data_IF_371850306148
#
_entry.id   IF_371850306148
#
_cell.length_a   1.000
_cell.length_b   1.000
_cell.length_c   1.000
_cell.angle_alpha   90.00
_cell.angle_beta   90.00
_cell.angle_gamma   90.00
#
_symmetry.space_group_name_H-M   'P 1'
#
loop_
_entity.id
_entity.type
_entity.pdbx_description
1 polymer ?
#
# COMPACT_ATOMS: atom_id res chain seq x y z
N UNK A 1 4.82 8.73 -18.58
CA UNK A 1 3.48 8.58 -18.43
C UNK A 1 2.48 8.80 -16.85
N UNK A 2 1.55 8.64 -16.93
CA UNK A 2 0.73 9.07 -16.22
C UNK A 2 1.01 7.64 -14.90
N UNK A 3 0.62 8.85 -13.51
CA UNK A 3 0.69 7.56 -12.49
C UNK A 3 0.13 7.01 -12.23
N UNK A 4 -0.36 6.26 -11.67
CA UNK A 4 -1.45 4.66 -11.67
C UNK A 4 -1.58 4.72 -10.00
N UNK A 5 -2.54 4.78 -9.43
CA UNK A 5 -2.56 4.91 -8.04
C UNK A 5 -3.67 3.07 -7.81
N UNK A 6 -2.77 2.78 -6.63
CA UNK A 6 -3.57 0.98 -6.77
C UNK A 6 -3.68 0.97 -4.91
N UNK A 7 -4.78 0.04 -4.76
CA UNK A 7 -5.58 -0.08 -3.34
C UNK A 7 -5.26 -1.27 -3.01
N UNK A 8 -3.88 -1.86 -2.00
CA UNK A 8 -3.92 -2.84 -1.60
C UNK A 8 -4.70 -3.16 -0.74
N UNK A 9 -5.43 -4.32 -0.30
CA UNK A 9 -6.72 -4.85 0.65
C UNK A 9 -5.96 -6.16 1.24
N UNK A 10 -5.04 -5.90 2.37
CA UNK A 10 -4.41 -6.60 3.08
C UNK A 10 -5.21 -7.10 4.80
N UNK A 11 -5.87 -6.55 5.33
CA UNK A 11 -7.00 -6.20 6.10
C UNK A 11 -5.94 -5.86 7.57
N UNK A 12 -6.88 -5.76 8.45
CA UNK A 12 -6.35 -5.33 9.44
C UNK A 12 -5.50 -6.43 10.08
N UNK A 13 -5.84 -7.29 10.59
CA UNK A 13 -4.87 -8.39 11.55
C UNK A 13 -4.22 -8.28 12.45
N UNK A 14 -3.17 -8.96 12.02
CA UNK A 14 -2.37 -8.45 13.43
C UNK A 14 -1.24 -7.80 12.84
N UNK A 15 -1.29 -7.33 11.88
CA UNK A 15 -0.18 -6.30 11.27
C UNK A 15 0.66 -6.71 10.77
N UNK A 16 0.94 -8.23 10.31
CA UNK A 16 2.15 -8.94 9.65
C UNK A 16 2.01 -9.00 8.47
N UNK A 17 0.65 -9.26 7.47
CA UNK A 17 0.60 -8.94 6.29
C UNK A 17 0.95 -7.43 5.94
N UNK A 18 0.56 -6.51 6.38
CA UNK A 18 0.62 -5.37 6.50
C UNK A 18 1.93 -5.08 6.43
N UNK A 19 2.86 -5.15 7.15
CA UNK A 19 4.49 -5.08 7.36
C UNK A 19 5.13 -6.08 5.90
N UNK A 20 4.77 -7.57 5.82
CA UNK A 20 5.22 -7.79 4.58
C UNK A 20 4.86 -7.06 3.41
N UNK A 21 4.01 -6.45 3.17
CA UNK A 21 3.42 -5.33 2.23
C UNK A 21 4.40 -4.53 1.93
N UNK A 22 4.22 -3.68 2.68
CA UNK A 22 5.25 -2.53 2.98
C UNK A 22 6.64 -3.18 2.90
N UNK A 23 7.39 -3.94 3.22
CA UNK A 23 8.46 -4.32 2.78
C UNK A 23 9.14 -4.94 1.46
N UNK A 24 7.91 -5.14 0.50
CA UNK A 24 7.97 -5.49 -0.44
C UNK A 24 8.06 -4.40 -1.17
N UNK A 25 7.35 -3.37 -1.03
CA UNK A 25 7.18 -1.95 -1.78
C UNK A 25 8.43 -1.14 -1.79
N UNK A 26 9.08 -1.14 -0.53
CA UNK A 26 10.00 -0.17 -0.40
C UNK A 26 11.31 -0.92 -1.74
N UNK A 27 11.18 -2.62 -1.98
CA UNK A 27 12.44 -2.76 -2.46
C UNK A 27 11.86 -3.06 -4.04
N UNK A 28 10.24 -2.52 -4.54
CA UNK A 28 10.03 -2.29 -5.66
C UNK A 28 10.17 -0.95 -6.27
N UNK A 29 10.65 -0.89 -8.12
CA UNK A 29 11.44 -0.50 -8.62
C UNK A 29 10.22 0.37 -9.16
N UNK A 30 9.33 0.07 -9.07
CA UNK A 30 8.00 0.53 -10.07
C UNK A 30 7.38 1.18 -8.97
N UNK A 31 7.89 1.20 -7.98
CA UNK A 31 6.64 1.76 -7.08
C UNK A 31 7.15 3.28 -6.23
N UNK A 32 6.68 4.48 -7.01
CA UNK A 32 6.84 5.65 -6.76
C UNK A 32 6.73 6.27 -4.85
N UNK A 33 5.80 5.85 -4.38
CA UNK A 33 5.36 5.86 -3.22
C UNK A 33 4.51 4.86 -2.49
N UNK A 34 4.21 4.90 -1.01
CA UNK A 34 2.61 4.09 -0.84
C UNK A 34 2.40 4.91 0.45
N UNK A 35 0.94 4.81 1.23
CA UNK A 35 0.83 4.98 2.21
C UNK A 35 -0.13 3.90 2.60
N UNK A 36 -0.39 4.15 4.17
CA UNK A 36 -1.68 3.65 4.66
C UNK A 36 -2.87 4.24 3.71
N UNK A 37 -4.36 3.96 4.04
CA UNK A 37 -5.60 4.10 3.33
C UNK A 37 -5.76 5.28 4.29
N UNK A 38 -6.29 6.41 4.13
CA UNK A 38 -7.31 7.47 5.00
C UNK A 38 -8.25 6.79 5.47
N UNK A 39 -8.82 8.06 5.71
CA UNK A 39 -9.79 7.63 6.82
C UNK A 39 -11.37 7.38 5.59
N UNK A 40 -11.93 6.29 5.62
CA UNK A 40 -12.67 6.38 4.73
C UNK A 40 -12.07 5.37 3.40
N UNK A 41 -10.97 5.10 3.14
CA UNK A 41 -10.15 4.45 2.40
C UNK A 41 -9.80 2.49 2.59
N UNK A 42 -10.57 2.66 4.13
CA UNK A 42 -10.02 1.17 4.82
C UNK A 42 -8.80 1.44 5.79
N UNK A 43 -8.43 2.43 5.98
CA UNK A 43 -7.33 2.90 7.31
C UNK A 43 -6.36 1.90 7.07
N UNK A 44 -6.05 1.24 8.50
CA UNK A 44 -4.78 0.24 7.89
C UNK A 44 -5.13 -1.33 7.44
N UNK A 45 -6.43 -1.37 7.31
CA UNK A 45 -6.86 -2.66 6.25
C UNK A 45 -5.99 -2.47 5.00
N UNK A 46 -5.77 -1.20 4.67
CA UNK A 46 -4.97 -1.03 2.66
C UNK A 46 -4.15 -0.08 2.66
N UNK A 47 -3.43 -0.49 1.80
CA UNK A 47 -2.32 0.22 1.57
C UNK A 47 -2.34 1.00 0.29
N UNK A 48 -2.35 2.27 -0.06
CA UNK A 48 -2.40 2.73 -1.21
C UNK A 48 -0.82 3.35 -2.12
N UNK A 49 -0.79 2.43 -3.22
CA UNK A 49 0.76 2.47 -3.75
C UNK A 49 0.43 3.52 -5.37
N UNK A 50 1.34 4.00 -5.09
CA UNK A 50 1.55 5.09 -6.30
C UNK A 50 2.86 4.61 -7.27
N UNK A 51 1.97 4.21 -8.35
CA UNK A 51 3.07 3.79 -9.32
C UNK A 51 3.54 4.63 -10.47
N UNK A 52 5.31 4.32 -10.56
CA UNK A 52 5.99 5.09 -11.24
C UNK A 52 5.18 5.32 -13.23
#
# INVERSE_FOLDING_TARGET
>A
GKLETVRIIHGKGTGALRKAVREHLKRSKYVKEFRPGAYGEGEDGVTIVTLK
#
